data_IF_473331148614
#
_entry.id   IF_473331148614
#
_cell.length_a   1.000
_cell.length_b   1.000
_cell.length_c   1.000
_cell.angle_alpha   90.00
_cell.angle_beta   90.00
_cell.angle_gamma   90.00
#
_symmetry.space_group_name_H-M   'P 1'
#
loop_
_entity.id
_entity.type
_entity.pdbx_description
1 polymer ?
#
# COMPACT_ATOMS: atom_id res chain seq x y z
N UNK A 1 -25.06 27.37 -9.41
CA UNK A 1 -24.24 26.78 -8.62
C UNK A 1 -24.18 25.68 -7.90
N UNK A 2 -22.55 24.61 -8.05
CA UNK A 2 -22.60 23.29 -7.86
C UNK A 2 -21.58 22.50 -9.35
N UNK A 3 -21.71 23.40 -10.32
CA UNK A 3 -20.79 22.74 -11.30
C UNK A 3 -19.14 23.04 -11.62
N UNK A 4 -19.46 24.43 -10.76
CA UNK A 4 -17.36 24.58 -10.65
C UNK A 4 -16.46 24.33 -9.70
N UNK A 5 -17.28 23.35 -8.76
CA UNK A 5 -16.05 22.37 -7.71
C UNK A 5 -15.99 21.16 -8.04
N UNK A 6 -16.09 20.03 -8.90
CA UNK A 6 -15.53 19.12 -9.68
C UNK A 6 -13.99 19.22 -10.85
N UNK A 7 -13.83 20.52 -11.01
CA UNK A 7 -12.86 20.54 -11.68
C UNK A 7 -11.64 21.12 -10.90
N UNK A 8 -11.14 21.41 -9.18
CA UNK A 8 -10.58 22.29 -8.78
C UNK A 8 -9.92 21.14 -7.61
N UNK A 9 -9.75 19.79 -8.05
CA UNK A 9 -8.85 18.55 -7.39
C UNK A 9 -8.05 17.53 -8.02
N UNK A 10 -7.82 18.26 -9.27
CA UNK A 10 -6.37 17.90 -10.01
C UNK A 10 -5.22 18.81 -10.07
N UNK A 11 -5.34 20.08 -9.85
CA UNK A 11 -4.43 21.20 -9.72
C UNK A 11 -4.17 22.05 -8.09
N UNK A 12 -3.99 21.09 -7.44
CA UNK A 12 -3.65 21.78 -5.91
C UNK A 12 -2.62 20.72 -5.39
N UNK A 13 -1.49 20.86 -6.11
CA UNK A 13 0.12 20.45 -5.54
C UNK A 13 1.39 20.66 -6.72
N UNK A 14 1.14 21.92 -6.20
CA UNK A 14 2.01 22.51 -7.40
C UNK A 14 2.49 23.70 -7.66
N UNK A 15 2.38 24.47 -6.11
CA UNK A 15 3.41 25.51 -5.95
C UNK A 15 4.15 25.91 -4.46
N UNK A 16 5.46 25.28 -4.44
CA UNK A 16 6.41 25.44 -3.75
C UNK A 16 7.46 24.79 -4.26
N UNK A 17 8.74 25.38 -4.67
CA UNK A 17 10.12 25.04 -4.89
C UNK A 17 10.27 24.50 -5.98
N UNK A 18 10.18 24.62 -7.61
CA UNK A 18 11.29 24.54 -8.49
C UNK A 18 11.32 22.73 -8.76
N UNK A 19 10.01 21.73 -7.89
CA UNK A 19 10.40 20.21 -8.70
C UNK A 19 9.53 19.96 -9.83
N UNK A 20 10.58 19.58 -10.92
CA UNK A 20 10.29 19.02 -12.17
C UNK A 20 9.12 18.04 -11.61
N UNK A 21 8.03 18.19 -12.25
CA UNK A 21 7.20 17.27 -12.21
C UNK A 21 7.67 15.56 -12.52
N UNK A 22 7.93 14.84 -11.86
CA UNK A 22 8.60 13.53 -12.52
C UNK A 22 7.92 12.53 -13.39
N UNK A 23 7.67 12.91 -14.37
CA UNK A 23 6.79 12.07 -15.67
C UNK A 23 8.01 11.11 -15.42
N UNK A 24 7.69 9.37 -15.23
CA UNK A 24 8.32 8.68 -15.62
C UNK A 24 8.71 8.79 -17.24
N UNK A 25 9.87 8.92 -18.01
CA UNK A 25 10.46 8.80 -19.43
C UNK A 25 10.08 7.86 -19.89
N UNK A 26 9.26 8.04 -21.04
CA UNK A 26 9.31 6.91 -22.29
C UNK A 26 8.74 5.27 -21.97
N UNK A 27 7.75 5.24 -23.30
CA UNK A 27 7.11 3.31 -23.23
C UNK A 27 8.11 2.62 -23.17
N UNK A 28 7.16 1.47 -23.12
CA UNK A 28 7.74 0.30 -22.75
C UNK A 28 8.72 -0.15 -24.17
N UNK A 29 9.51 -0.24 -23.89
CA UNK A 29 10.95 -1.05 -25.54
C UNK A 29 10.67 -2.06 -25.54
N UNK A 30 10.40 -2.36 -26.61
CA UNK A 30 9.95 -4.02 -26.98
C UNK A 30 11.66 -5.14 -26.11
N UNK A 31 11.00 -6.18 -25.32
CA UNK A 31 11.63 -6.66 -24.79
C UNK A 31 13.25 -7.11 -25.27
N UNK A 32 14.34 -6.85 -24.95
CA UNK A 32 15.36 -6.97 -25.35
C UNK A 32 14.98 -8.93 -25.48
N UNK A 33 15.95 -9.42 -26.15
CA UNK A 33 16.38 -11.12 -26.43
C UNK A 33 16.86 -11.34 -25.02
N UNK A 34 16.17 -12.18 -23.91
CA UNK A 34 17.19 -12.71 -22.54
C UNK A 34 15.80 -12.33 -21.68
N UNK A 35 15.02 -11.10 -21.13
CA UNK A 35 14.25 -10.85 -20.38
C UNK A 35 13.21 -11.48 -20.19
N UNK A 36 12.69 -12.09 -18.89
CA UNK A 36 11.71 -12.64 -18.62
C UNK A 36 10.69 -12.58 -18.98
N UNK A 37 9.68 -12.89 -19.48
CA UNK A 37 7.96 -12.69 -19.52
C UNK A 37 7.01 -12.39 -18.09
N UNK A 38 7.57 -12.53 -17.74
CA UNK A 38 7.10 -12.30 -16.12
C UNK A 38 7.58 -11.39 -14.94
N UNK A 39 8.41 -11.19 -15.22
CA UNK A 39 9.32 -9.56 -14.80
C UNK A 39 8.88 -8.30 -16.16
N UNK A 40 8.72 -8.56 -16.67
CA UNK A 40 7.99 -7.51 -17.94
C UNK A 40 6.09 -7.76 -17.64
N UNK A 41 5.79 -8.58 -17.39
CA UNK A 41 4.14 -8.40 -16.78
C UNK A 41 4.05 -7.71 -16.01
N UNK A 42 5.40 -7.98 -14.81
CA UNK A 42 5.33 -7.22 -13.42
C UNK A 42 5.32 -5.46 -13.41
N UNK A 43 6.90 -5.39 -14.24
CA UNK A 43 6.48 -4.27 -14.77
C UNK A 43 5.60 -3.28 -15.43
N UNK A 44 5.01 -3.69 -16.30
CA UNK A 44 3.43 -3.15 -16.98
C UNK A 44 2.97 -3.04 -15.81
N UNK A 45 2.68 -4.02 -14.63
CA UNK A 45 1.61 -3.67 -13.68
C UNK A 45 2.36 -2.04 -12.45
N UNK A 46 3.59 -2.30 -12.99
CA UNK A 46 4.04 -1.37 -11.84
C UNK A 46 3.91 0.46 -12.67
N UNK A 47 4.12 0.29 -13.92
CA UNK A 47 3.77 1.49 -14.99
C UNK A 47 2.28 1.94 -15.06
N UNK A 48 1.33 0.78 -14.87
CA UNK A 48 -0.39 1.19 -14.77
C UNK A 48 -0.33 1.82 -13.14
N UNK A 49 0.20 1.30 -12.20
CA UNK A 49 0.08 1.41 -11.26
C UNK A 49 0.56 3.10 -10.82
N UNK A 50 1.70 3.51 -11.34
CA UNK A 50 2.05 4.46 -11.37
C UNK A 50 1.21 6.05 -12.40
N UNK A 51 0.38 5.36 -13.15
CA UNK A 51 -0.56 5.93 -14.44
C UNK A 51 -2.19 6.50 -13.47
N UNK A 52 -2.33 5.43 -12.51
CA UNK A 52 -3.38 5.63 -11.48
C UNK A 52 -2.75 6.19 -10.34
N UNK A 53 -2.32 6.95 -10.46
CA UNK A 53 -1.47 7.93 -9.32
C UNK A 53 -1.23 7.01 -7.92
N UNK A 54 -1.18 5.81 -8.01
CA UNK A 54 -0.36 5.12 -6.92
C UNK A 54 0.94 4.55 -6.75
N UNK A 55 1.74 5.47 -6.68
CA UNK A 55 2.93 5.34 -6.74
C UNK A 55 3.59 4.14 -5.92
N UNK A 56 3.06 3.42 -4.47
CA UNK A 56 3.60 3.14 -3.85
C UNK A 56 3.35 1.76 -4.23
N UNK A 57 2.30 1.53 -5.26
CA UNK A 57 2.13 0.01 -5.63
C UNK A 57 2.76 -0.02 -6.94
N UNK A 58 3.38 1.04 -7.41
CA UNK A 58 4.64 1.05 -8.97
C UNK A 58 5.22 0.18 -7.84
N UNK A 59 5.91 1.16 -7.11
CA UNK A 59 7.20 0.48 -6.22
C UNK A 59 7.01 -1.14 -6.13
N UNK A 60 6.03 -2.08 -5.53
CA UNK A 60 5.79 -2.97 -5.43
C UNK A 60 6.20 -3.74 -6.20
N UNK A 61 5.42 -3.85 -7.34
CA UNK A 61 5.74 -3.94 -8.59
C UNK A 61 6.64 -4.21 -9.35
N UNK A 62 7.31 -3.06 -9.65
CA UNK A 62 8.96 -2.87 -10.12
C UNK A 62 9.91 -3.46 -8.96
N UNK A 63 9.70 -3.88 -7.71
CA UNK A 63 10.76 -4.19 -6.89
C UNK A 63 10.36 -5.58 -7.11
N UNK A 64 9.18 -6.25 -7.30
CA UNK A 64 9.20 -7.69 -8.11
C UNK A 64 9.64 -7.80 -9.01
N UNK A 65 9.61 -7.34 -10.09
CA UNK A 65 9.99 -7.30 -11.46
C UNK A 65 11.82 -7.11 -11.71
N UNK A 66 11.96 -6.86 -10.61
CA UNK A 66 13.86 -6.68 -10.38
C UNK A 66 14.07 -7.88 -9.98
N UNK A 67 13.41 -8.53 -9.04
CA UNK A 67 13.56 -9.57 -7.92
C UNK A 67 13.60 -10.79 -9.07
N UNK A 68 12.76 -11.01 -10.15
CA UNK A 68 12.79 -12.01 -10.84
C UNK A 68 14.01 -11.83 -12.22
N UNK A 69 13.83 -10.81 -12.37
CA UNK A 69 15.06 -10.53 -13.80
C UNK A 69 15.62 -8.81 -13.28
N UNK A 70 17.01 -9.33 -12.50
CA UNK A 70 17.90 -8.06 -12.40
C UNK A 70 18.45 -7.41 -13.40
N UNK A 71 18.30 -8.12 -14.58
CA UNK A 71 18.93 -6.88 -15.69
C UNK A 71 18.05 -6.44 -16.56
N UNK A 72 16.54 -6.08 -16.10
CA UNK A 72 15.25 -5.53 -16.11
C UNK A 72 15.44 -3.79 -16.28
N UNK A 73 16.82 -2.92 -16.62
CA UNK A 73 17.22 -2.16 -16.63
C UNK A 73 16.23 -1.06 -16.75
N UNK A 74 14.88 -1.21 -17.47
CA UNK A 74 13.65 -0.24 -16.97
C UNK A 74 13.28 -0.09 -15.74
N UNK A 75 12.93 -1.45 -15.59
CA UNK A 75 12.24 -1.49 -14.54
C UNK A 75 13.14 -1.20 -12.70
N UNK A 76 14.39 -1.25 -13.01
CA UNK A 76 15.71 -0.74 -11.90
C UNK A 76 15.58 0.48 -12.02
N UNK A 77 15.63 1.36 -13.29
CA UNK A 77 15.50 3.36 -13.45
C UNK A 77 13.87 3.39 -13.28
N UNK A 78 12.98 3.02 -13.32
CA UNK A 78 11.38 3.43 -12.85
C UNK A 78 11.72 3.55 -11.33
N UNK A 79 11.93 1.80 -10.78
CA UNK A 79 12.15 2.18 -9.18
C UNK A 79 13.31 3.06 -8.33
N UNK A 80 14.06 3.41 -9.28
CA UNK A 80 15.24 4.39 -8.42
C UNK A 80 14.62 5.68 -9.23
N UNK A 81 13.66 5.98 -10.23
CA UNK A 81 13.24 7.50 -10.10
C UNK A 81 12.10 7.65 -9.20
N UNK A 82 11.19 6.33 -8.70
CA UNK A 82 10.27 6.21 -7.52
C UNK A 82 10.99 6.69 -5.98
N UNK A 83 11.82 6.22 -6.00
CA UNK A 83 12.81 6.45 -4.56
C UNK A 83 12.98 8.19 -4.79
N UNK A 84 13.57 8.29 -5.64
CA UNK A 84 14.27 9.75 -5.76
C UNK A 84 13.21 10.66 -5.45
N UNK A 85 11.86 10.61 -6.07
CA UNK A 85 10.81 11.47 -6.23
C UNK A 85 10.32 11.72 -4.49
N UNK A 86 10.54 10.48 -3.76
CA UNK A 86 10.49 10.27 -2.42
C UNK A 86 11.48 10.36 -1.90
N UNK A 87 12.46 11.14 -2.00
CA UNK A 87 13.65 11.66 -1.32
C UNK A 87 14.59 10.62 -0.48
N UNK A 88 14.08 9.37 -0.88
CA UNK A 88 14.88 8.22 -0.88
C UNK A 88 16.08 7.92 -1.34
N UNK A 89 17.25 8.57 -1.61
CA UNK A 89 18.45 8.71 -2.23
C UNK A 89 18.77 7.88 -2.16
N UNK A 90 19.60 7.33 -0.57
CA UNK A 90 20.08 6.17 -0.32
C UNK A 90 19.41 4.64 -0.82
N UNK A 91 18.41 4.67 -1.38
CA UNK A 91 17.62 3.47 -2.08
C UNK A 91 17.70 3.72 -3.36
N UNK A 92 17.50 4.61 -3.72
CA UNK A 92 17.66 4.76 -5.40
C UNK A 92 19.18 4.84 -6.01
N UNK A 93 20.09 4.97 -5.15
CA UNK A 93 21.57 4.79 -5.97
C UNK A 93 21.82 3.65 -6.34
N UNK A 94 21.77 2.35 -5.56
CA UNK A 94 22.01 0.90 -6.19
C UNK A 94 20.81 0.60 -6.97
N UNK A 95 19.75 0.80 -7.48
CA UNK A 95 18.97 0.75 -8.56
C UNK A 95 19.54 1.64 -9.53
N UNK A 96 19.94 2.76 -9.70
CA UNK A 96 20.59 3.69 -11.26
C UNK A 96 22.28 2.96 -11.13
N UNK A 97 22.59 2.26 -10.35
CA UNK A 97 23.96 1.76 -10.45
C UNK A 97 23.77 0.48 -11.24
N UNK A 98 22.67 -0.56 -10.69
CA UNK A 98 22.24 -1.65 -11.74
C UNK A 98 21.89 -1.17 -12.91
N UNK A 99 21.31 -0.46 -13.26
CA UNK A 99 20.72 0.28 -14.49
C UNK A 99 22.43 0.48 -15.47
N UNK A 100 23.31 0.95 -14.85
CA UNK A 100 24.86 1.12 -15.70
C UNK A 100 25.45 0.09 -15.91
N UNK A 101 24.95 -0.72 -14.57
CA UNK A 101 25.83 -2.35 -15.10
C UNK A 101 25.20 -3.03 -16.26
N UNK A 102 24.05 -2.91 -16.52
CA UNK A 102 23.30 -3.16 -17.99
C UNK A 102 23.78 -2.51 -19.08
N UNK A 103 23.32 -1.49 -19.03
CA UNK A 103 23.66 0.27 -19.94
C UNK A 103 24.76 1.27 -19.52
N UNK A 104 26.36 0.66 -19.43
CA UNK A 104 27.03 1.43 -18.71
C UNK A 104 27.17 2.91 -19.68
N UNK A 105 26.38 3.29 -20.42
CA UNK A 105 26.47 4.76 -21.02
C UNK A 105 25.36 5.36 -20.98
N UNK A 106 24.04 4.79 -20.49
CA UNK A 106 22.48 5.22 -20.12
C UNK A 106 23.01 7.02 -19.65
N UNK A 107 22.43 8.16 -20.39
CA UNK A 107 22.95 9.44 -19.84
C UNK A 107 21.79 9.87 -18.66
N UNK A 108 20.35 9.15 -18.73
CA UNK A 108 19.63 9.03 -17.68
C UNK A 108 19.98 9.06 -16.43
N UNK A 109 20.26 7.60 -16.48
CA UNK A 109 21.23 6.97 -15.17
C UNK A 109 22.12 7.52 -14.84
N UNK A 110 23.27 8.21 -15.46
CA UNK A 110 24.17 8.86 -14.82
C UNK A 110 23.58 10.22 -14.48
N UNK A 111 22.94 10.50 -14.52
CA UNK A 111 22.41 11.92 -14.65
C UNK A 111 21.99 11.77 -13.16
N UNK A 112 20.71 10.72 -12.78
CA UNK A 112 19.56 10.37 -11.90
C UNK A 112 20.65 10.00 -10.83
N UNK A 113 21.70 9.31 -11.19
CA UNK A 113 22.51 8.61 -9.81
C UNK A 113 23.90 10.28 -9.14
N UNK A 114 24.26 10.79 -10.22
CA UNK A 114 25.05 12.26 -10.12
C UNK A 114 23.55 12.98 -8.84
N UNK A 115 22.81 13.33 -9.38
CA UNK A 115 21.41 13.76 -8.32
C UNK A 115 21.41 13.04 -7.02
N UNK A 116 21.27 12.45 -7.14
CA UNK A 116 21.11 11.31 -5.90
C UNK A 116 22.28 11.10 -4.97
N UNK A 117 23.87 11.07 -5.61
CA UNK A 117 24.70 10.97 -4.62
C UNK A 117 25.02 12.77 -4.50
N UNK A 118 25.08 13.59 -4.86
CA UNK A 118 24.99 15.27 -4.55
C UNK A 118 24.11 14.98 -3.24
N UNK A 119 22.70 15.12 -3.82
CA UNK A 119 21.35 15.04 -2.30
C UNK A 119 21.91 13.96 -1.22
N UNK A 120 23.14 13.27 -1.06
CA UNK A 120 23.80 12.65 -0.18
C UNK A 120 25.11 12.79 0.51
N UNK A 121 25.34 14.19 -0.02
CA UNK A 121 26.92 14.86 0.06
C UNK A 121 27.68 14.21 -0.21
N UNK A 122 27.72 12.64 -1.70
CA UNK A 122 28.74 11.90 -1.93
C UNK A 122 29.11 12.78 -3.42
N UNK A 123 29.97 13.79 -3.02
CA UNK A 123 30.53 14.66 -4.50
C UNK A 123 31.56 14.21 -5.18
N UNK A 124 32.31 13.52 -4.34
CA UNK A 124 33.40 13.09 -5.10
C UNK A 124 33.01 11.67 -6.23
N UNK A 125 31.78 10.88 -5.82
CA UNK A 125 31.56 9.68 -6.15
C UNK A 125 30.79 10.66 -7.51
N UNK A 126 29.58 11.54 -7.25
CA UNK A 126 28.56 12.09 -8.37
C UNK A 126 29.21 13.04 -9.23
N UNK A 127 30.57 13.61 -8.89
CA UNK A 127 31.67 14.04 -9.66
C UNK A 127 31.77 13.49 -11.54
N UNK A 128 32.05 12.07 -11.27
CA UNK A 128 32.51 10.87 -12.61
C UNK A 128 31.46 10.86 -13.45
N UNK A 129 29.91 10.88 -12.89
CA UNK A 129 28.81 10.38 -13.29
C UNK A 129 28.40 11.54 -14.22
N UNK A 130 28.33 12.91 -13.66
CA UNK A 130 28.08 14.24 -14.12
C UNK A 130 29.19 14.43 -15.76
N UNK A 131 30.20 13.71 -15.52
CA UNK A 131 31.22 14.06 -16.50
C UNK A 131 31.08 12.86 -17.55
N UNK A 132 30.43 12.12 -17.56
CA UNK A 132 30.16 10.83 -18.13
C UNK A 132 28.71 11.35 -19.18
N UNK A 133 28.48 13.02 -19.23
CA UNK A 133 27.08 13.28 -19.34
C UNK A 133 27.46 13.75 -20.74
N UNK A 134 27.18 13.27 -22.24
CA UNK A 134 27.50 13.83 -23.51
C UNK A 134 27.57 15.36 -23.56
N UNK A 135 28.06 16.49 -24.38
CA UNK A 135 27.52 17.67 -24.29
C UNK A 135 26.07 17.71 -25.20
N UNK A 136 26.25 16.48 -26.04
CA UNK A 136 24.99 16.91 -27.18
C UNK A 136 23.17 15.91 -25.98
N UNK A 137 23.60 16.09 -24.87
CA UNK A 137 22.37 15.10 -24.12
C UNK A 137 21.45 16.55 -23.36
N UNK A 138 20.37 16.17 -23.16
CA UNK A 138 19.34 17.17 -22.92
C UNK A 138 19.59 17.40 -21.24
N UNK A 139 20.46 16.16 -20.82
CA UNK A 139 20.91 16.53 -18.92
C UNK A 139 22.02 17.68 -18.82
N UNK A 140 22.56 17.96 -20.45
CA UNK A 140 24.41 18.65 -20.31
C UNK A 140 24.29 19.47 -19.46
N UNK A 141 23.25 20.65 -19.91
CA UNK A 141 23.31 22.13 -19.11
C UNK A 141 23.02 22.15 -18.09
N UNK A 142 21.83 21.12 -17.02
CA UNK A 142 21.85 20.85 -15.69
C UNK A 142 23.11 20.29 -14.53
N UNK A 143 24.08 19.30 -15.82
CA UNK A 143 24.91 18.69 -14.87
C UNK A 143 26.25 19.30 -14.71
N UNK A 144 26.46 20.35 -15.90
CA UNK A 144 27.31 21.74 -15.64
C UNK A 144 26.81 22.43 -14.46
N UNK A 145 25.46 22.33 -14.04
CA UNK A 145 25.52 23.81 -13.19
C UNK A 145 25.57 23.14 -11.60
N UNK A 146 25.23 21.85 -11.66
CA UNK A 146 25.56 20.68 -10.72
C UNK A 146 27.14 20.65 -10.46
N UNK A 147 27.95 20.58 -11.47
CA UNK A 147 29.36 20.26 -10.76
C UNK A 147 29.97 21.66 -10.75
N UNK A 148 29.51 22.54 -11.53
CA UNK A 148 29.74 23.61 -10.81
C UNK A 148 29.37 24.64 -8.83
N UNK A 149 28.59 23.92 -8.66
CA UNK A 149 27.73 23.60 -7.34
C UNK A 149 28.61 22.59 -6.28
N UNK A 150 29.01 21.85 -6.97
CA UNK A 150 29.96 20.58 -6.23
C UNK A 150 31.72 21.33 -6.18
N UNK A 151 31.74 22.15 -7.24
CA UNK A 151 33.41 22.70 -7.21
C UNK A 151 33.22 23.87 -6.29
N UNK A 152 31.93 24.51 -6.06
CA UNK A 152 32.11 25.74 -5.14
C UNK A 152 31.52 25.75 -3.54
N UNK A 153 31.58 24.08 -3.46
CA UNK A 153 31.31 23.76 -1.84
C UNK A 153 30.17 24.41 -1.74
N UNK A 154 29.07 24.92 -2.24
CA UNK A 154 27.46 25.58 -2.20
C UNK A 154 26.71 24.64 -1.81
N UNK A 155 27.05 22.80 -1.83
CA UNK A 155 25.95 21.84 -1.55
C UNK A 155 25.63 21.89 0.39
N UNK A 156 23.97 21.56 0.39
CA UNK A 156 23.27 21.62 0.83
C UNK A 156 24.14 20.61 2.51
N UNK A 157 23.82 21.26 3.84
CA UNK A 157 24.59 20.67 4.66
C UNK A 157 24.55 18.96 4.84
N UNK A 158 25.24 18.44 5.28
CA UNK A 158 25.59 16.85 5.07
C UNK A 158 24.41 16.70 6.04
N UNK A 159 23.20 14.99 6.02
CA UNK A 159 22.88 14.74 6.62
C UNK A 159 23.76 13.71 7.46
N UNK A 160 24.72 13.90 7.71
CA UNK A 160 25.33 12.60 8.89
C UNK A 160 24.27 11.93 9.53
N UNK A 161 23.93 10.55 8.57
CA UNK A 161 23.50 9.67 9.56
C UNK A 161 24.51 9.38 10.43
N UNK A 162 24.07 9.52 12.52
CA UNK A 162 25.72 8.65 12.55
C UNK A 162 25.38 7.92 12.39
N UNK A 163 27.35 6.51 12.32
CA UNK A 163 27.63 5.94 12.04
C UNK A 163 26.37 4.38 12.64
N UNK A 164 25.93 3.37 12.17
CA UNK A 164 25.25 2.66 12.18
C UNK A 164 26.67 2.08 12.88
N UNK A 165 26.76 1.80 14.05
CA UNK A 165 27.24 1.59 15.40
C UNK A 165 26.40 -0.44 15.53
N UNK A 166 27.10 -1.71 14.86
CA UNK A 166 26.65 -2.75 15.00
C UNK A 166 26.27 -2.51 16.56
N UNK A 167 24.75 -3.67 16.80
CA UNK A 167 24.78 -3.40 18.21
C UNK A 167 25.44 -4.53 18.73
N UNK A 168 26.22 -4.36 19.49
CA UNK A 168 27.24 -5.31 20.18
C UNK A 168 25.96 -5.18 21.50
N UNK A 169 25.69 -6.62 22.02
CA UNK A 169 25.78 -6.24 23.38
C UNK A 169 26.26 -6.36 24.45
N UNK A 170 25.98 -5.08 25.37
CA UNK A 170 27.05 -5.24 26.91
C UNK A 170 25.83 -4.39 27.37
N UNK A 171 26.09 -4.92 28.40
CA UNK A 171 25.47 -4.68 29.97
C UNK A 171 26.47 -4.06 30.58
N UNK A 172 25.48 -2.77 31.69
CA UNK A 172 25.50 -1.54 32.50
C UNK A 172 26.54 -0.74 32.33
N UNK A 173 26.00 1.23 31.96
CA UNK A 173 26.60 1.98 32.57
C UNK A 173 25.28 2.61 33.32
N UNK A 174 25.70 2.97 34.80
CA UNK A 174 24.78 4.25 35.32
C UNK A 174 25.39 5.78 35.06
N UNK A 175 25.00 6.99 34.79
CA UNK A 175 25.43 8.34 34.39
C UNK A 175 24.49 8.87 35.44
N UNK A 176 25.00 9.91 36.62
CA UNK A 176 24.54 10.44 37.17
C UNK A 176 24.09 12.45 36.65
N UNK A 177 23.59 12.98 37.37
CA UNK A 177 22.97 14.19 36.86
C UNK A 177 23.60 15.72 37.55
N UNK A 178 22.95 16.63 36.71
CA UNK A 178 23.17 17.56 37.80
C UNK A 178 21.95 18.68 37.08
N UNK A 179 20.56 18.68 37.69
CA UNK A 179 20.20 20.16 37.57
C UNK A 179 20.83 21.82 37.70
N UNK A 180 20.44 22.42 36.81
CA UNK A 180 21.16 23.59 36.45
C UNK A 180 20.82 24.69 37.42
N UNK A 181 19.88 24.54 38.00
CA UNK A 181 18.98 25.27 38.64
C UNK A 181 19.02 25.58 40.38
N UNK A 182 19.60 24.36 40.62
CA UNK A 182 19.35 23.89 42.10
C UNK A 182 20.42 23.22 42.63
N UNK A 183 21.70 22.96 42.14
CA UNK A 183 22.79 22.31 42.71
C UNK A 183 22.29 21.23 43.90
N UNK A 184 21.61 20.51 43.89
CA UNK A 184 21.40 19.22 44.85
C UNK A 184 20.81 17.99 44.16
N UNK A 185 21.53 16.73 44.39
CA UNK A 185 21.66 15.93 43.69
C UNK A 185 20.54 14.91 44.90
N UNK A 186 19.40 14.38 44.32
CA UNK A 186 17.97 13.68 44.77
C UNK A 186 18.38 12.40 44.44
N UNK A 187 18.80 11.22 44.60
CA UNK A 187 18.40 9.72 44.64
C UNK A 187 17.42 9.07 44.87
N UNK A 188 16.26 9.04 43.73
CA UNK A 188 15.13 8.24 43.95
C UNK A 188 14.55 6.66 42.78
N UNK A 189 14.43 5.66 43.41
CA UNK A 189 14.08 4.58 42.56
C UNK A 189 13.32 5.01 41.41
N UNK A 190 12.95 4.41 40.34
CA UNK A 190 12.24 4.44 39.89
C UNK A 190 10.97 3.19 39.50
N UNK A 191 10.55 3.11 40.55
CA UNK A 191 9.63 1.95 41.21
C UNK A 191 8.53 2.19 40.23
N UNK A 192 8.11 1.29 39.14
CA UNK A 192 6.47 1.24 38.42
C UNK A 192 5.50 1.31 39.36
N UNK A 193 4.76 2.65 38.73
CA UNK A 193 2.78 2.43 39.66
C UNK A 193 2.25 1.16 39.21
N UNK A 194 1.93 0.36 40.32
CA UNK A 194 0.80 -0.59 39.65
C UNK A 194 -0.63 -0.17 39.49
N UNK A 195 -1.31 -1.12 38.55
CA UNK A 195 -2.63 -0.60 37.64
C UNK A 195 -3.25 -0.08 38.92
N UNK A 196 -4.27 1.06 39.13
CA UNK A 196 -5.41 1.41 39.65
C UNK A 196 -6.16 0.23 39.87
N UNK A 197 -6.27 0.02 41.30
CA UNK A 197 -7.44 -1.20 41.95
C UNK A 197 -9.29 -0.04 41.32
N UNK A 198 -10.32 -1.06 41.15
CA UNK A 198 -11.57 -0.84 41.14
C UNK A 198 -11.64 -0.12 42.38
N UNK A 199 -12.75 1.59 42.18
CA UNK A 199 -13.44 2.16 42.97
C UNK A 199 -14.79 1.50 42.48
N UNK A 200 -15.87 1.09 43.86
CA UNK A 200 -17.06 0.86 44.33
C UNK A 200 -18.35 1.84 43.32
N UNK A 201 -19.11 0.72 42.55
CA UNK A 201 -20.44 1.05 41.83
C UNK A 201 -21.33 1.64 43.64
N UNK A 202 -22.10 2.88 43.22
CA UNK A 202 -23.29 2.89 44.31
C UNK A 202 -24.39 2.31 43.61
N UNK A 203 -25.57 1.53 44.22
CA UNK A 203 -26.71 0.71 44.44
C UNK A 203 -27.99 1.20 43.56
N UNK A 204 -28.27 0.22 42.80
CA UNK A 204 -29.11 0.28 41.77
C UNK A 204 -30.41 0.87 41.98
N UNK A 205 -30.66 2.16 40.40
CA UNK A 205 -32.40 2.31 40.74
C UNK A 205 -33.16 1.07 40.11
N UNK A 206 -34.07 0.78 40.28
CA UNK A 206 -35.38 -0.06 40.06
C UNK A 206 -35.68 0.31 38.51
N UNK A 207 -36.22 -0.04 37.17
CA UNK A 207 -36.80 0.12 36.34
C UNK A 207 -38.68 -0.08 36.89
N UNK A 208 -39.22 1.02 36.45
CA UNK A 208 -40.95 0.85 36.61
C UNK A 208 -41.24 -0.08 35.74
N UNK A 209 -42.32 -1.15 36.47
CA UNK A 209 -43.15 -1.98 35.69
C UNK A 209 -43.65 -1.74 34.76
N UNK A 210 -43.98 -2.94 33.60
CA UNK A 210 -45.07 -3.13 32.72
C UNK A 210 -46.47 -2.43 32.93
N UNK A 211 -47.37 -1.99 32.09
CA UNK A 211 -48.69 -1.83 32.07
C UNK A 211 -49.27 -2.51 30.30
N UNK A 212 -50.21 -3.48 30.56
CA UNK A 212 -50.62 -3.52 28.97
C UNK A 212 -51.79 -2.99 28.96
N UNK A 213 -52.90 -3.66 28.03
CA UNK A 213 -53.04 -3.18 26.82
C UNK A 213 -54.25 -1.92 26.35
N UNK A 214 -54.54 -0.91 25.59
CA UNK A 214 -55.31 -0.32 25.49
C UNK A 214 -55.87 -0.34 23.60
N UNK A 215 -56.73 -1.46 23.12
CA UNK A 215 -57.19 -1.23 21.77
C UNK A 215 -57.79 -0.43 21.20
N UNK A 216 -57.12 -0.67 19.72
CA UNK A 216 -58.01 0.19 18.51
C UNK A 216 -57.76 -1.25 17.32
N UNK A 217 -58.96 -1.24 16.65
CA UNK A 217 -58.81 -2.14 15.40
C UNK A 217 -59.34 -1.26 14.48
N UNK A 218 -59.53 -1.65 13.10
CA UNK A 218 -58.83 -1.14 11.41
C UNK A 218 -59.77 -0.51 10.95
N UNK A 219 -59.17 -0.07 9.89
CA UNK A 219 -59.79 0.11 8.65
C UNK A 219 -58.36 0.78 7.56
N UNK A 220 -58.39 0.32 6.14
CA UNK A 220 -58.46 0.81 5.05
C UNK A 220 -56.93 0.55 4.17
N UNK A 221 -56.77 -0.67 3.49
CA UNK A 221 -55.54 -0.26 2.01
C UNK A 221 -56.13 0.57 1.07
N UNK A 222 -55.26 1.08 0.47
CA UNK A 222 -55.31 1.29 -0.72
C UNK A 222 -54.26 0.55 -1.69
N UNK A 223 -54.73 -0.57 -2.67
CA UNK A 223 -54.42 -0.50 -3.78
C UNK A 223 -53.06 -0.43 -4.27
N UNK A 224 -52.23 -1.51 -4.96
CA UNK A 224 -51.35 -1.77 -5.53
C UNK A 224 -51.64 -0.88 -7.20
N UNK A 225 -50.54 0.26 -7.52
CA UNK A 225 -50.32 0.40 -8.83
C UNK A 225 -49.05 0.22 -9.03
N UNK A 226 -48.51 -0.66 -10.04
CA UNK A 226 -46.79 -1.22 -10.49
C UNK A 226 -45.95 0.33 -10.86
N UNK A 227 -44.79 0.86 -10.60
CA UNK A 227 -43.96 1.21 -11.71
C UNK A 227 -42.78 1.20 -11.60
N UNK A 228 -42.72 0.70 -12.53
CA UNK A 228 -40.76 0.25 -12.54
C UNK A 228 -40.15 1.42 -12.72
N UNK A 229 -38.74 1.40 -12.14
CA UNK A 229 -37.79 2.48 -12.45
C UNK A 229 -37.22 2.54 -13.18
N UNK A 230 -37.37 3.51 -13.97
CA UNK A 230 -36.39 3.34 -15.60
C UNK A 230 -35.41 3.14 -15.42
N UNK A 231 -34.63 2.24 -16.04
CA UNK A 231 -32.89 1.90 -16.10
C UNK A 231 -32.46 3.25 -16.99
N UNK A 232 -31.69 4.43 -16.46
CA UNK A 232 -31.02 4.95 -16.89
C UNK A 232 -29.63 3.88 -17.49
N UNK A 233 -29.40 4.00 -18.36
CA UNK A 233 -27.94 3.59 -19.09
C UNK A 233 -26.79 4.54 -18.83
N UNK A 234 -26.01 3.38 -18.09
CA UNK A 234 -24.78 4.72 -17.91
C UNK A 234 -24.21 5.12 -19.00
N UNK A 235 -23.33 6.78 -19.00
CA UNK A 235 -22.42 7.01 -20.22
C UNK A 235 -21.61 6.19 -20.85
N UNK A 236 -21.83 5.61 -22.22
CA UNK A 236 -20.76 4.94 -22.76
C UNK A 236 -19.49 5.77 -22.90
N UNK A 237 -18.48 5.77 -22.62
CA UNK A 237 -16.89 5.87 -22.85
C UNK A 237 -15.69 5.78 -21.56
N UNK A 238 -15.26 4.87 -21.91
CA UNK A 238 -14.44 4.52 -20.98
C UNK A 238 -13.30 3.95 -22.53
N UNK A 239 -11.71 4.51 -22.54
CA UNK A 239 -10.83 4.25 -23.15
C UNK A 239 -10.69 2.88 -23.40
N UNK A 240 -10.89 2.24 -24.86
CA UNK A 240 -10.52 0.80 -25.21
C UNK A 240 -9.11 1.22 -24.69
N UNK A 241 -8.62 0.10 -24.50
CA UNK A 241 -7.28 -0.10 -24.30
C UNK A 241 -7.13 -1.30 -25.33
N UNK A 242 -6.82 -1.01 -26.78
CA UNK A 242 -6.76 -1.87 -27.91
C UNK A 242 -5.10 -2.54 -27.55
N UNK A 243 -5.10 -3.48 -26.51
CA UNK A 243 -4.20 -4.17 -27.14
C UNK A 243 -4.69 -5.87 -26.62
N UNK A 244 -4.90 -6.66 -27.79
CA UNK A 244 -4.96 -8.03 -27.62
C UNK A 244 -4.36 -8.84 -26.32
N UNK A 245 -4.58 -9.18 -25.08
CA UNK A 245 -3.83 -10.36 -24.84
C UNK A 245 -3.97 -11.53 -25.17
N UNK A 246 -2.60 -11.98 -25.48
CA UNK A 246 -2.12 -13.27 -25.69
C UNK A 246 -3.34 -14.21 -25.67
N UNK A 247 -3.54 -14.89 -26.87
CA UNK A 247 -4.94 -16.30 -26.52
C UNK A 247 -4.50 -17.48 -26.24
N UNK A 248 -3.75 -17.32 -25.51
CA UNK A 248 -3.92 -18.54 -23.95
C UNK A 248 -5.08 -18.15 -22.82
N UNK A 249 -6.02 -18.15 -22.47
CA UNK A 249 -6.71 -18.35 -21.25
C UNK A 249 -6.70 -19.70 -20.94
N UNK A 250 -6.64 -19.59 -19.49
CA UNK A 250 -6.44 -20.44 -18.64
C UNK A 250 -6.96 -21.67 -18.89
N UNK A 251 -6.00 -23.13 -19.33
CA UNK A 251 -6.29 -24.43 -19.51
C UNK A 251 -6.38 -25.43 -18.71
N UNK A 252 -7.44 -26.38 -18.18
CA UNK A 252 -7.37 -27.60 -17.69
C UNK A 252 -6.34 -28.30 -18.21
N UNK A 253 -5.07 -28.81 -17.22
CA UNK A 253 -4.52 -29.81 -17.31
C UNK A 253 -5.29 -31.27 -17.30
N UNK A 254 -6.13 -31.63 -16.30
CA UNK A 254 -6.42 -32.35 -15.97
C UNK A 254 -7.57 -32.81 -16.50
N UNK A 255 -7.85 -34.57 -17.07
CA UNK A 255 -8.77 -34.90 -17.90
C UNK A 255 -10.62 -34.42 -17.56
N UNK A 256 -10.86 -33.95 -16.19
CA UNK A 256 -11.78 -33.70 -15.76
C UNK A 256 -12.07 -32.59 -14.51
N UNK A 257 -11.15 -31.59 -15.01
CA UNK A 257 -10.86 -30.21 -14.86
C UNK A 257 -11.88 -29.08 -15.73
N UNK A 258 -12.39 -28.44 -15.71
CA UNK A 258 -12.63 -27.74 -16.13
C UNK A 258 -12.10 -26.20 -16.03
N UNK A 259 -12.25 -25.12 -16.64
CA UNK A 259 -11.41 -23.87 -16.80
C UNK A 259 -12.16 -22.46 -17.30
N UNK A 260 -12.65 -21.65 -16.49
CA UNK A 260 -13.43 -20.51 -17.42
C UNK A 260 -12.80 -19.25 -16.85
N UNK A 261 -12.97 -18.38 -17.54
CA UNK A 261 -13.11 -17.16 -17.00
C UNK A 261 -14.71 -16.40 -16.45
N UNK A 262 -14.87 -16.43 -14.83
CA UNK A 262 -16.23 -16.45 -14.55
C UNK A 262 -16.59 -14.99 -14.27
N UNK A 263 -15.56 -13.92 -14.22
CA UNK A 263 -15.76 -12.34 -14.46
C UNK A 263 -14.40 -11.22 -14.72
N UNK A 264 -14.51 -10.67 -15.07
CA UNK A 264 -13.15 -9.52 -15.21
C UNK A 264 -13.53 -8.14 -15.11
N UNK A 265 -13.11 -7.21 -15.58
CA UNK A 265 -13.04 -5.92 -14.65
C UNK A 265 -12.22 -5.41 -13.62
N UNK A 266 -11.44 -6.14 -12.67
CA UNK A 266 -10.79 -6.02 -11.55
C UNK A 266 -9.82 -5.48 -11.82
N UNK A 267 -9.26 -5.02 -11.07
CA UNK A 267 -7.82 -3.67 -10.74
C UNK A 267 -6.74 -4.82 -9.92
N UNK A 268 -6.06 -5.74 -10.47
CA UNK A 268 -4.43 -6.37 -10.47
C UNK A 268 -5.44 -7.01 -9.18
N UNK A 269 -6.69 -8.29 -9.25
CA UNK A 269 -7.09 -8.61 -8.48
C UNK A 269 -5.84 -9.57 -7.62
N UNK A 270 -5.36 -9.32 -6.70
CA UNK A 270 -4.49 -10.64 -5.74
C UNK A 270 -4.95 -11.57 -4.58
N UNK A 271 -6.17 -11.18 -3.95
CA UNK A 271 -6.74 -12.29 -2.76
C UNK A 271 -7.80 -12.78 -3.41
N UNK A 272 -8.23 -13.54 -2.51
CA UNK A 272 -10.16 -14.30 -2.99
C UNK A 272 -10.12 -15.25 -1.57
N UNK A 273 -11.24 -15.00 -1.24
CA UNK A 273 -11.92 -16.22 -0.01
C UNK A 273 -13.50 -16.19 -0.49
N UNK A 274 -13.62 -17.17 0.00
CA UNK A 274 -15.30 -17.71 -0.09
C UNK A 274 -15.67 -17.21 1.43
N UNK A 275 -17.12 -16.59 1.61
CA UNK A 275 -17.38 -16.49 2.62
C UNK A 275 -19.17 -17.04 2.68
N UNK A 276 -19.17 -16.71 3.85
CA UNK A 276 -20.95 -17.55 4.21
C UNK A 276 -21.70 -17.40 2.79
N UNK A 277 -22.63 -18.24 2.89
CA UNK A 277 -23.66 -18.05 1.43
C UNK A 277 -23.19 -18.19 0.23
N UNK A 278 -22.09 -18.75 -0.25
CA UNK A 278 -21.18 -18.88 -1.15
C UNK A 278 -20.51 -17.77 -1.85
N UNK A 279 -20.91 -16.83 -1.26
CA UNK A 279 -19.99 -15.00 -1.66
C UNK A 279 -18.41 -15.46 -2.02
N UNK A 280 -17.91 -15.19 -3.02
CA UNK A 280 -16.39 -14.35 -3.22
C UNK A 280 -16.48 -13.42 -3.21
N UNK A 281 -15.61 -12.76 -2.18
CA UNK A 281 -14.89 -12.05 -2.32
C UNK A 281 -13.22 -11.81 -2.42
N UNK A 282 -13.14 -10.20 -3.60
CA UNK A 282 -12.07 -10.27 -4.29
C UNK A 282 -11.21 -9.21 -3.91
N UNK A 283 -9.49 -8.90 -3.50
CA UNK A 283 -8.97 -7.75 -2.95
C UNK A 283 -8.65 -7.18 -4.43
N UNK A 284 -8.70 -6.04 -4.30
CA UNK A 284 -8.23 -5.38 -5.54
C UNK A 284 -7.06 -4.58 -5.42
N UNK A 285 -5.92 -4.96 -5.66
CA UNK A 285 -4.51 -4.37 -4.85
C UNK A 285 -4.78 -2.72 -5.78
N UNK A 286 -5.43 -2.50 -6.58
CA UNK A 286 -4.78 -1.33 -7.34
C UNK A 286 -5.40 0.07 -7.50
N UNK A 287 -6.89 -0.53 -7.26
CA UNK A 287 -7.71 0.65 -6.54
C UNK A 287 -8.55 0.55 -5.58
N UNK A 288 -7.63 -0.23 -4.46
CA UNK A 288 -8.03 -0.41 -2.88
C UNK A 288 -9.48 -0.81 -3.04
N UNK A 289 -9.77 -1.46 -3.37
CA UNK A 289 -11.49 -2.21 -3.13
C UNK A 289 -11.18 -3.51 -2.80
N UNK A 290 -12.57 -4.13 -1.87
CA UNK A 290 -12.93 -5.45 -2.09
C UNK A 290 -14.37 -5.46 -2.91
N UNK A 291 -13.71 -6.86 -4.22
CA UNK A 291 -15.26 -6.70 -4.19
C UNK A 291 -16.00 -7.88 -4.20
N UNK A 292 -17.40 -7.95 -4.32
CA UNK A 292 -17.73 -9.53 -4.08
C UNK A 292 -18.80 -9.86 -4.84
N UNK A 293 -19.12 -11.13 -5.19
CA UNK A 293 -19.54 -11.95 -6.36
C UNK A 293 -20.59 -12.60 -5.67
N UNK A 294 -21.71 -12.89 -5.66
CA UNK A 294 -22.62 -13.52 -4.85
C UNK A 294 -22.82 -14.77 -5.65
N UNK A 295 -23.19 -15.59 -4.78
CA UNK A 295 -23.65 -16.63 -5.26
C UNK A 295 -24.43 -17.14 -7.00
N UNK A 296 -25.53 -16.03 -6.93
CA UNK A 296 -26.18 -16.05 -8.47
C UNK A 296 -25.07 -15.46 -9.29
N UNK A 297 -24.12 -15.06 -8.77
CA UNK A 297 -22.93 -14.44 -10.17
C UNK A 297 -23.13 -13.01 -9.89
N UNK A 298 -24.18 -12.36 -9.51
CA UNK A 298 -23.75 -10.79 -9.43
C UNK A 298 -23.26 -10.21 -8.65
N UNK A 299 -21.92 -9.74 -9.58
CA UNK A 299 -21.04 -8.48 -8.78
C UNK A 299 -20.76 -7.14 -8.22
N UNK A 300 -20.74 -6.79 -7.02
CA UNK A 300 -20.50 -5.17 -6.57
C UNK A 300 -19.76 -5.15 -6.24
N UNK A 301 -18.89 -3.97 -5.63
CA UNK A 301 -17.83 -3.11 -4.67
C UNK A 301 -18.65 -3.34 -3.33
N UNK A 302 -17.36 -4.28 -2.97
CA UNK A 302 -18.65 -4.85 -1.29
C UNK A 302 -17.69 -3.28 -0.16
N UNK A 303 -16.58 -3.25 -0.18
CA UNK A 303 -15.92 -2.31 0.71
C UNK A 303 -15.01 -1.47 -0.22
N UNK A 304 -14.70 -0.39 0.31
CA UNK A 304 -13.19 0.88 -0.63
C UNK A 304 -13.70 1.74 0.72
N UNK A 305 -12.17 2.70 0.97
CA UNK A 305 -12.01 3.43 1.61
C UNK A 305 -10.51 3.92 2.32
N UNK A 306 -10.56 4.25 3.31
CA UNK A 306 -9.32 4.92 3.97
C UNK A 306 -8.20 4.10 4.54
N UNK A 307 -8.87 2.82 5.26
CA UNK A 307 -8.35 1.72 5.73
C UNK A 307 -7.96 0.65 4.90
N UNK A 308 -8.45 0.51 3.61
CA UNK A 308 -7.74 -0.73 2.18
C UNK A 308 -6.96 0.31 1.56
N UNK A 309 -5.68 -0.43 1.68
CA UNK A 309 -4.38 -0.11 0.79
C UNK A 309 -3.65 -1.03 0.67
N UNK A 310 -3.58 -1.50 -0.69
CA UNK A 310 -2.68 -2.56 -1.19
C UNK A 310 -3.37 -3.90 -0.64
N UNK A 311 -4.75 -4.12 -0.62
CA UNK A 311 -5.68 -5.34 -0.15
C UNK A 311 -4.81 -6.21 -1.33
N UNK A 312 -4.10 -7.65 -0.13
CA UNK A 312 -3.49 -8.51 -0.93
C UNK A 312 -4.05 -9.92 -0.48
N UNK A 313 -4.08 -10.10 0.80
CA UNK A 313 -4.56 -11.66 1.24
C UNK A 313 -5.79 -11.08 2.08
N UNK A 314 -7.08 -11.80 2.12
CA UNK A 314 -8.04 -12.00 2.62
C UNK A 314 -8.88 -13.32 3.33
N UNK A 315 -9.62 -13.03 4.27
CA UNK A 315 -9.98 -14.80 4.73
C UNK A 315 -11.04 -13.81 5.28
N UNK A 316 -12.36 -14.90 5.29
CA UNK A 316 -13.65 -14.54 5.99
C UNK A 316 -14.31 -15.20 7.18
N UNK A 317 -14.77 -15.04 7.98
CA UNK A 317 -15.17 -15.66 9.51
C UNK A 317 -17.15 -16.31 9.23
N UNK A 318 -16.93 -16.82 10.06
CA UNK A 318 -18.50 -17.29 9.63
C UNK A 318 -19.61 -16.37 9.90
N UNK A 319 -19.51 -15.19 10.71
CA UNK A 319 -20.62 -14.50 10.45
C UNK A 319 -20.43 -13.74 9.33
N UNK A 320 -19.47 -13.49 8.50
CA UNK A 320 -19.18 -13.13 7.32
C UNK A 320 -18.35 -11.20 7.06
N UNK A 321 -17.70 -11.43 8.32
CA UNK A 321 -16.40 -9.90 8.36
C UNK A 321 -15.30 -10.49 7.60
N UNK A 322 -15.02 -9.84 6.50
CA UNK A 322 -14.11 -10.05 6.01
C UNK A 322 -12.58 -9.64 6.37
N UNK A 323 -11.62 -10.23 7.24
CA UNK A 323 -10.35 -9.85 6.94
C UNK A 323 -9.29 -9.42 6.17
N UNK A 324 -8.30 -8.79 6.30
CA UNK A 324 -7.42 -8.11 5.35
C UNK A 324 -6.21 -7.72 5.51
N UNK A 325 -5.40 -8.43 4.98
CA UNK A 325 -4.10 -7.58 4.93
C UNK A 325 -3.51 -6.86 3.63
N UNK A 326 -3.17 -5.70 4.32
CA UNK A 326 -2.93 -4.40 3.59
C UNK A 326 -1.62 -4.04 3.16
N UNK A 327 -0.85 -4.85 2.09
CA UNK A 327 0.39 -4.98 2.07
C UNK A 327 1.30 -3.62 2.20
N UNK A 328 0.77 -2.48 1.36
CA UNK A 328 1.12 -0.80 1.19
C UNK A 328 1.03 -0.26 2.60
N UNK A 329 -0.04 -0.53 2.95
CA UNK A 329 -0.35 0.15 4.57
C UNK A 329 0.13 -0.55 5.95
N UNK A 330 0.71 -2.01 5.54
CA UNK A 330 1.14 -2.89 6.62
C UNK A 330 0.49 -2.92 7.89
N UNK A 331 -0.80 -2.97 7.62
CA UNK A 331 -2.13 -3.41 8.43
C UNK A 331 -2.77 -3.86 8.19
N UNK A 332 -3.59 -4.83 9.04
CA UNK A 332 -4.84 -5.99 9.07
C UNK A 332 -6.54 -5.10 9.66
N UNK A 333 -6.83 -5.15 8.39
CA UNK A 333 -8.69 -4.35 8.49
C UNK A 333 -9.72 -5.69 8.75
N UNK A 334 -10.50 -5.32 9.41
CA UNK A 334 -11.80 -6.07 9.86
C UNK A 334 -12.52 -5.12 8.90
N UNK A 335 -13.35 -5.79 7.92
CA UNK A 335 -14.44 -5.39 7.43
C UNK A 335 -15.80 -5.75 7.47
N UNK A 336 -16.90 -5.01 8.10
CA UNK A 336 -18.49 -5.79 8.67
C UNK A 336 -19.19 -6.31 7.46
N UNK A 337 -19.99 -7.21 8.10
CA UNK A 337 -20.81 -7.31 6.77
C UNK A 337 -21.94 -6.53 5.88
N UNK A 338 -21.70 -5.51 6.88
CA UNK A 338 -22.43 -4.08 6.23
C UNK A 338 -21.17 -3.26 5.36
N UNK A 339 -20.25 -3.81 4.97
CA UNK A 339 -19.16 -3.31 4.79
C UNK A 339 -17.94 -2.08 4.94
N UNK A 340 -18.47 -1.77 6.55
CA UNK A 340 -17.90 -0.93 7.01
C UNK A 340 -16.35 -1.30 7.97
N UNK A 341 -15.55 -0.58 7.01
CA UNK A 341 -13.54 -1.18 7.61
C UNK A 341 -13.13 -0.70 8.88
N UNK A 342 -12.38 -1.20 9.41
CA UNK A 342 -11.95 -0.82 10.68
C UNK A 342 -10.40 -1.63 10.91
N UNK A 343 -9.55 -0.70 10.90
CA UNK A 343 -8.50 -1.04 11.23
C UNK A 343 -7.97 -2.28 12.56
N UNK A 344 -7.50 -3.31 12.53
CA UNK A 344 -7.23 -4.29 14.38
C UNK A 344 -5.92 -4.42 14.26
N UNK A 345 -4.88 -4.23 13.29
CA UNK A 345 -4.04 -4.08 14.06
C UNK A 345 -2.95 -3.50 13.05
N UNK A 346 -2.08 -3.07 13.59
CA UNK A 346 -0.49 -2.37 12.64
C UNK A 346 0.94 -2.70 12.47
N UNK A 347 1.37 -1.89 12.06
CA UNK A 347 3.37 -2.24 12.06
C UNK A 347 3.60 -3.41 11.25
N UNK A 348 2.89 -4.38 10.59
CA UNK A 348 3.13 -5.46 9.84
C UNK A 348 3.96 -4.51 8.81
N UNK A 349 5.05 -5.77 8.50
CA UNK A 349 6.47 -5.23 7.71
C UNK A 349 5.66 -6.83 6.30
N UNK A 350 4.80 -5.94 4.95
CA UNK A 350 4.41 -6.21 4.30
C UNK A 350 3.53 -7.46 4.57
N UNK A 351 2.72 -6.84 5.46
CA UNK A 351 1.60 -8.41 5.33
C UNK A 351 1.01 -9.33 3.67
N UNK A 352 1.21 -11.02 4.12
CA UNK A 352 0.59 -10.97 2.78
C UNK A 352 -0.29 -12.14 2.69
N UNK A 353 -0.31 -13.21 3.10
CA UNK A 353 -1.45 -13.94 3.34
C UNK A 353 -1.75 -14.28 5.13
N UNK A 354 -3.24 -14.57 4.98
CA UNK A 354 -4.37 -14.42 6.34
C UNK A 354 -4.67 -16.07 6.45
N UNK A 355 -4.90 -16.68 7.65
CA UNK A 355 -5.62 -17.68 8.01
C UNK A 355 -6.26 -17.17 9.34
N UNK A 356 -7.59 -18.07 9.63
CA UNK A 356 -8.14 -17.97 10.76
C UNK A 356 -8.13 -19.72 11.38
N UNK A 357 -7.92 -19.79 12.62
CA UNK A 357 -8.46 -21.11 13.55
C UNK A 357 -9.59 -20.90 14.04
N UNK A 358 -9.73 -22.42 14.38
CA UNK A 358 -11.11 -22.72 14.59
C UNK A 358 -11.71 -21.86 16.38
N UNK A 359 -10.48 -21.29 16.54
CA UNK A 359 -10.84 -20.20 18.05
C UNK A 359 -11.15 -19.09 17.60
N UNK A 360 -11.07 -18.29 15.95
CA UNK A 360 -10.95 -17.19 15.56
C UNK A 360 -10.03 -16.35 15.30
N UNK A 361 -8.56 -16.81 15.77
CA UNK A 361 -7.41 -15.99 15.32
C UNK A 361 -7.28 -15.64 14.45
N UNK A 362 -6.27 -14.69 14.46
CA UNK A 362 -5.75 -14.62 12.86
C UNK A 362 -4.38 -15.21 12.70
N UNK A 363 -3.61 -15.54 11.72
CA UNK A 363 -2.10 -15.77 11.54
C UNK A 363 -2.38 -15.31 10.13
N UNK A 364 -1.11 -14.26 10.29
CA UNK A 364 -0.14 -13.14 9.28
C UNK A 364 0.76 -13.44 8.71
N UNK A 365 1.38 -13.84 7.72
CA UNK A 365 2.39 -14.05 7.11
C UNK A 365 2.99 -12.44 6.68
N UNK A 366 4.00 -11.97 6.96
CA UNK A 366 4.44 -11.28 6.67
C UNK A 366 6.21 -11.06 5.63
N UNK A 367 6.00 -10.85 4.35
CA UNK A 367 6.62 -11.28 3.50
C UNK A 367 7.99 -10.51 3.59
N UNK A 368 8.08 -9.39 4.14
CA UNK A 368 9.73 -8.61 4.72
C UNK A 368 10.32 -9.33 5.58
N UNK A 369 9.56 -9.61 6.48
CA UNK A 369 10.34 -10.15 7.95
C UNK A 369 10.43 -11.49 7.70
N UNK A 370 10.07 -12.47 6.59
CA UNK A 370 9.71 -13.72 6.85
C UNK A 370 9.51 -14.27 8.26
N UNK A 371 8.47 -13.63 9.04
CA UNK A 371 7.87 -14.02 9.37
C UNK A 371 6.32 -14.30 9.56
N UNK A 372 5.59 -15.05 10.97
CA UNK A 372 4.20 -15.34 10.84
C UNK A 372 3.48 -14.95 11.80
N UNK A 373 2.63 -13.80 12.07
CA UNK A 373 2.36 -13.20 13.45
C UNK A 373 0.55 -13.25 13.59
N UNK A 374 0.90 -14.09 14.93
CA UNK A 374 -0.58 -14.16 15.54
C UNK A 374 -1.61 -12.77 15.94
N UNK A 375 -2.59 -12.56 15.34
CA UNK A 375 -3.70 -11.28 16.21
C UNK A 375 -4.69 -12.70 16.56
N UNK A 376 -4.71 -12.63 18.34
CA UNK A 376 -5.88 -12.86 19.12
C UNK A 376 -6.72 -11.64 19.09
N UNK A 377 -8.44 -12.08 18.67
CA UNK A 377 -9.57 -11.11 18.52
C UNK A 377 -9.57 -11.16 20.15
N UNK A 378 -10.57 -10.49 20.21
CA UNK A 378 -11.09 -10.19 21.72
C UNK A 378 -12.35 -11.17 21.45
N UNK A 379 -12.61 -12.03 22.46
CA UNK A 379 -13.61 -12.75 22.64
C UNK A 379 -14.99 -12.16 23.27
N UNK A 380 -16.48 -11.93 22.51
CA UNK A 380 -17.14 -11.78 23.30
C UNK A 380 -17.82 -12.95 24.02
N UNK A 381 -17.86 -13.01 25.16
CA UNK A 381 -18.17 -13.73 26.03
C UNK A 381 -19.57 -13.62 26.23
N UNK A 382 -20.82 -13.76 25.46
CA UNK A 382 -21.92 -14.18 25.72
C UNK A 382 -22.15 -15.41 26.29
N UNK A 383 -21.78 -14.76 27.64
CA UNK A 383 -22.40 -15.79 29.30
C UNK A 383 -23.67 -15.92 28.74
N UNK A 384 -23.99 -17.64 27.47
CA UNK A 384 -24.54 -18.30 28.20
C UNK A 384 -24.22 -19.54 29.28
N UNK A 385 -25.02 -18.44 30.37
CA UNK A 385 -24.98 -19.82 31.80
C UNK A 385 -25.80 -20.91 31.65
N UNK A 386 -25.33 -22.12 31.75
CA UNK A 386 -25.59 -23.51 31.71
C UNK A 386 -27.31 -23.42 32.53
#
# INVERSE_FOLDING_TARGET
MNELRRLALAAAFGLALGYSTASLPVAAQAPAAGQSPHAISLYNLGLTAYKQGSPESAIIFFKRACDIDPNLADAQYNLGVLYQSQKRCKEAVPRFQEVLRVKPMDPDAHYQLAVCLTDLGQNSEARPHLLAIAPNNAHFAEAQKRMQMIDSGQTAPIVTAPPVQAAQTDQNVTGRMVDPNTGRTIEQPMSYPPPAAQAAQPPAAQPPAAQPPATQTPAAQPTAVSQAPQTQEPPATMPKFNTPPSNTGPVAVLPNASVRVIATGFSAPAGLSFGPGGSLYIANFLNNTIDRITADGSRSQFASGANIKGPIGLIVDNPGNVYVANYVAGTVVRISPAGISSVIASGFRKPYYLALDKEGNLFVSQQEDNSVVRITLPRTNVGIKP
#
